data_IF_214150089879
#
_entry.id   IF_214150089879
#
_cell.length_a   1.000
_cell.length_b   1.000
_cell.length_c   1.000
_cell.angle_alpha   90.00
_cell.angle_beta   90.00
_cell.angle_gamma   90.00
#
_symmetry.space_group_name_H-M   'P 1'
#
loop_
_entity.id
_entity.type
_entity.pdbx_description
1 polymer ?
#
# COMPACT_ATOMS: atom_id res chain seq x y z
N UNK A 1 27.08 -3.69 14.96
CA UNK A 1 26.32 -4.07 13.36
C UNK A 1 25.20 -3.73 12.69
N UNK A 2 25.04 -3.23 11.99
CA UNK A 2 23.77 -2.59 11.37
C UNK A 2 23.18 -3.60 9.94
N UNK A 3 23.53 -4.69 9.64
CA UNK A 3 23.56 -5.49 9.07
C UNK A 3 22.18 -6.06 9.05
N UNK A 4 21.56 -6.17 10.72
CA UNK A 4 20.21 -6.67 10.73
C UNK A 4 18.85 -5.51 9.73
N UNK A 5 19.24 -4.51 10.07
CA UNK A 5 18.42 -3.51 9.46
C UNK A 5 17.95 -3.59 7.90
N UNK A 6 19.34 -3.87 7.42
CA UNK A 6 18.57 -4.24 5.81
C UNK A 6 18.52 -5.12 5.74
N UNK A 7 18.00 -5.82 6.45
CA UNK A 7 17.01 -7.59 5.84
C UNK A 7 15.93 -7.34 6.80
N UNK A 8 15.72 -6.41 7.44
CA UNK A 8 14.15 -5.77 8.15
C UNK A 8 13.52 -5.00 7.25
N UNK A 9 14.32 -4.26 6.09
CA UNK A 9 13.34 -3.53 5.33
C UNK A 9 13.29 -3.81 4.17
N UNK A 10 12.75 -4.83 3.75
CA UNK A 10 12.37 -5.90 3.10
C UNK A 10 11.24 -6.44 3.35
N UNK A 11 10.07 -6.51 1.92
CA UNK A 11 8.88 -7.29 2.14
C UNK A 11 8.95 -7.80 0.85
N UNK A 12 8.62 -9.55 1.12
CA UNK A 12 8.25 -9.75 -0.38
C UNK A 12 6.79 -10.00 -0.87
N UNK A 13 6.58 -10.04 -2.20
CA UNK A 13 5.45 -10.10 -3.23
C UNK A 13 5.05 -12.28 -2.94
N UNK A 14 3.91 -11.85 -2.31
CA UNK A 14 3.44 -13.03 -2.67
C UNK A 14 2.80 -14.26 -3.44
N UNK A 15 1.89 -13.11 -4.39
CA UNK A 15 1.15 -13.84 -5.49
C UNK A 15 0.89 -12.91 -6.64
N UNK A 16 0.65 -13.23 -7.54
CA UNK A 16 0.34 -12.76 -8.91
C UNK A 16 1.85 -12.42 -9.72
N UNK A 17 1.74 -11.54 -10.68
CA UNK A 17 3.12 -11.33 -11.71
C UNK A 17 3.92 -10.98 -10.99
N UNK A 18 4.49 -10.43 -10.24
CA UNK A 18 5.69 -10.26 -9.28
C UNK A 18 5.74 -11.49 -8.09
N UNK A 19 5.36 -12.01 -7.77
CA UNK A 19 5.29 -13.16 -7.07
C UNK A 19 6.85 -13.30 -6.71
N UNK A 20 7.32 -13.55 -5.52
CA UNK A 20 8.97 -13.33 -4.67
C UNK A 20 9.53 -12.03 -5.44
N UNK A 21 9.49 -11.41 -5.78
CA UNK A 21 9.81 -9.94 -5.62
C UNK A 21 9.78 -9.33 -4.74
N UNK A 22 10.83 -8.41 -4.32
CA UNK A 22 10.97 -7.82 -3.49
C UNK A 22 11.10 -6.49 -3.13
N UNK A 23 10.32 -5.88 -2.32
CA UNK A 23 10.13 -4.07 -2.19
C UNK A 23 11.12 -3.79 -0.84
N UNK A 24 11.78 -2.72 -0.92
CA UNK A 24 12.97 -2.35 -0.32
C UNK A 24 12.38 -0.80 0.32
N UNK A 25 12.11 -0.47 1.93
CA UNK A 25 11.41 0.67 2.50
C UNK A 25 12.68 1.08 3.43
N UNK A 26 12.30 2.31 3.57
CA UNK A 26 13.29 3.11 4.46
C UNK A 26 12.22 3.13 6.07
N UNK A 27 13.69 2.79 6.70
CA UNK A 27 13.51 2.88 8.45
C UNK A 27 12.57 4.14 8.63
N UNK A 28 11.48 4.29 8.85
CA UNK A 28 10.87 5.06 9.75
C UNK A 28 10.31 5.06 11.11
N UNK A 29 9.66 5.94 12.03
CA UNK A 29 8.76 5.95 12.84
C UNK A 29 7.76 4.94 12.47
N UNK A 30 7.08 4.01 13.84
CA UNK A 30 6.37 3.40 13.12
C UNK A 30 5.89 2.61 11.96
N UNK A 31 6.89 2.42 10.67
CA UNK A 31 6.36 1.73 9.87
C UNK A 31 7.12 0.23 9.54
N UNK A 32 6.16 -0.43 9.64
CA UNK A 32 5.86 -1.76 10.05
C UNK A 32 5.19 -2.40 8.74
N UNK A 33 5.87 -3.67 7.96
CA UNK A 33 4.96 -4.00 6.82
C UNK A 33 4.17 -5.16 7.34
N UNK A 34 2.86 -5.11 6.39
CA UNK A 34 1.87 -6.51 7.24
C UNK A 34 2.49 -7.52 7.22
N UNK A 35 2.85 -8.65 8.08
CA UNK A 35 3.25 -9.63 7.19
C UNK A 35 3.17 -10.63 6.34
N UNK A 36 3.53 -11.71 6.10
CA UNK A 36 3.49 -12.08 5.20
C UNK A 36 1.98 -13.40 5.14
N UNK A 37 2.00 -13.78 6.33
CA UNK A 37 0.54 -14.91 6.75
C UNK A 37 -0.68 -13.73 6.64
N UNK A 38 -0.07 -12.46 7.03
CA UNK A 38 -1.50 -11.77 7.04
C UNK A 38 -2.19 -11.41 5.87
N UNK A 39 -1.37 -10.77 4.97
CA UNK A 39 -1.17 -10.38 3.71
C UNK A 39 -1.98 -11.70 2.96
N UNK A 40 -1.48 -12.63 3.22
CA UNK A 40 -2.40 -14.09 2.19
C UNK A 40 -3.30 -14.19 2.81
N UNK A 41 -3.78 -14.36 3.79
CA UNK A 41 -4.89 -14.04 4.53
C UNK A 41 -6.19 -13.54 3.70
N UNK A 42 -5.46 -12.29 3.54
CA UNK A 42 -6.43 -11.25 3.48
C UNK A 42 -7.40 -10.92 1.57
N UNK A 43 -5.61 -11.62 1.06
CA UNK A 43 -6.18 -11.33 -0.37
C UNK A 43 -6.55 -12.63 -0.79
N UNK A 44 -6.61 -13.59 0.27
CA UNK A 44 -7.32 -15.32 -0.14
C UNK A 44 -8.70 -15.17 -0.21
N UNK A 45 -9.08 -14.11 1.10
CA UNK A 45 -10.62 -13.26 1.47
C UNK A 45 -11.26 -13.02 -0.04
N UNK A 46 -9.86 -11.45 -0.51
CA UNK A 46 -10.76 -10.52 -1.38
C UNK A 46 -10.94 -11.72 -2.68
N UNK A 47 -10.32 -12.96 -2.55
CA UNK A 47 -10.42 -13.75 -4.20
C UNK A 47 -9.26 -13.63 -5.08
N UNK A 48 -7.76 -13.39 -4.75
CA UNK A 48 -6.83 -13.25 -4.99
C UNK A 48 -6.67 -13.29 -6.24
N UNK A 49 -7.14 -12.67 -7.39
CA UNK A 49 -7.12 -12.04 -8.61
C UNK A 49 -8.05 -10.71 -8.34
N UNK A 50 -7.31 -9.79 -8.47
CA UNK A 50 -8.28 -8.20 -8.56
C UNK A 50 -8.22 -7.13 -9.84
N UNK A 51 -8.54 -8.59 -10.78
CA UNK A 51 -8.50 -8.05 -12.90
C UNK A 51 -9.75 -7.05 -12.15
N UNK A 52 -9.81 -6.16 -12.88
CA UNK A 52 -10.49 -5.03 -12.97
C UNK A 52 -10.79 -3.97 -11.96
N UNK A 53 -10.19 -4.29 -10.85
CA UNK A 53 -10.60 -3.68 -9.53
C UNK A 53 -9.27 -2.47 -9.07
N UNK A 54 -9.96 -1.02 -8.73
CA UNK A 54 -9.29 -0.18 -8.38
C UNK A 54 -9.07 -0.27 -7.13
N UNK A 55 -8.10 -0.46 -6.65
CA UNK A 55 -7.63 -0.23 -4.95
C UNK A 55 -6.66 1.22 -4.70
N UNK A 56 -7.27 1.19 -3.05
CA UNK A 56 -6.59 2.81 -2.74
C UNK A 56 -5.54 2.43 -1.21
N UNK A 57 -4.53 2.36 -1.29
CA UNK A 57 -3.66 1.79 -0.02
C UNK A 57 -3.65 3.34 0.73
N UNK A 58 -4.27 3.45 1.56
CA UNK A 58 -4.28 5.13 2.37
C UNK A 58 -2.92 5.39 3.08
N UNK A 59 -2.35 4.28 3.85
CA UNK A 59 -1.25 4.46 4.60
C UNK A 59 -0.17 3.68 3.94
N UNK A 60 0.48 3.29 2.64
CA UNK A 60 1.03 2.79 1.96
C UNK A 60 2.11 2.19 3.04
N UNK A 61 3.27 3.14 3.70
CA UNK A 61 4.54 2.66 4.38
C UNK A 61 5.02 1.69 3.40
N UNK A 62 5.34 0.88 3.37
CA UNK A 62 6.36 0.00 2.76
C UNK A 62 5.48 -0.59 1.50
N UNK A 63 4.32 -0.44 1.36
CA UNK A 63 3.52 -0.64 0.30
C UNK A 63 3.17 -1.87 -0.07
N UNK A 64 3.53 -2.72 0.98
CA UNK A 64 3.14 -4.37 1.07
C UNK A 64 1.65 -4.64 0.67
N UNK A 65 0.51 -3.97 0.83
CA UNK A 65 -0.44 -4.73 -0.02
C UNK A 65 -1.00 -3.71 -1.56
N UNK A 66 -0.44 -2.61 -1.22
CA UNK A 66 -0.75 -1.91 -2.52
C UNK A 66 -0.05 -2.83 -4.00
N UNK A 67 1.35 -3.06 -3.35
CA UNK A 67 2.28 -3.39 -4.64
C UNK A 67 1.52 -5.30 -4.54
N UNK A 68 1.30 -5.47 -3.54
CA UNK A 68 0.42 -7.05 -3.86
C UNK A 68 -1.14 -7.10 -4.45
N UNK A 69 -1.63 -6.16 -4.51
CA UNK A 69 -2.63 -5.83 -5.33
C UNK A 69 -2.29 -5.59 -6.76
N UNK A 70 -1.47 -4.80 -6.82
CA UNK A 70 -0.91 -4.42 -8.25
C UNK A 70 -0.52 -6.07 -8.96
N UNK A 71 0.59 -6.79 -8.17
CA UNK A 71 0.63 -7.94 -8.46
C UNK A 71 -0.38 -8.97 -9.16
N UNK A 72 -1.04 -8.75 -7.85
CA UNK A 72 -2.58 -9.63 -8.50
C UNK A 72 -3.61 -9.20 -9.37
N UNK A 73 -3.02 -8.15 -10.99
CA UNK A 73 -3.84 -7.75 -11.38
C UNK A 73 -5.05 -6.96 -11.29
N UNK A 74 -4.63 -5.64 -10.48
CA UNK A 74 -5.83 -4.83 -10.21
C UNK A 74 -5.31 -3.87 -11.49
N UNK A 75 -6.61 -3.39 -11.58
CA UNK A 75 -6.53 -2.50 -13.01
C UNK A 75 -5.71 -1.36 -12.46
N UNK A 76 -5.93 -0.82 -11.10
CA UNK A 76 -5.40 0.86 -10.98
C UNK A 76 -5.33 0.48 -9.33
N UNK A 77 -3.90 0.68 -9.00
CA UNK A 77 -3.49 1.21 -7.42
C UNK A 77 -3.07 2.51 -6.58
N UNK A 78 -4.09 2.87 -5.76
CA UNK A 78 -3.15 4.34 -5.52
C UNK A 78 -2.87 4.08 -4.32
N UNK A 79 -1.40 4.84 -3.93
CA UNK A 79 -0.78 4.63 -2.61
C UNK A 79 -0.66 5.99 -2.53
N UNK A 80 -1.32 6.33 -0.90
CA UNK A 80 -0.66 7.30 -0.76
C UNK A 80 0.12 7.52 0.83
N UNK A 81 0.91 7.98 0.75
CA UNK A 81 1.90 8.24 2.63
C UNK A 81 1.96 10.01 2.55
N UNK A 82 2.56 10.24 3.77
CA UNK A 82 2.20 11.83 4.31
C UNK A 82 4.11 11.67 4.01
N UNK A 83 4.87 10.38 4.01
CA UNK A 83 6.12 10.93 4.98
C UNK A 83 7.06 10.55 2.98
N UNK A 84 7.80 12.12 2.32
CA UNK A 84 8.61 12.02 1.53
C UNK A 84 9.48 10.95 1.00
N UNK A 85 10.08 10.47 1.95
CA UNK A 85 11.12 9.39 1.59
C UNK A 85 10.41 8.10 1.44
N UNK A 86 9.42 7.54 2.08
CA UNK A 86 8.61 6.66 1.70
C UNK A 86 7.76 6.29 0.19
N UNK A 87 7.58 7.95 0.04
CA UNK A 87 7.09 7.52 -1.35
C UNK A 87 7.65 7.46 -2.27
N UNK A 88 8.96 8.29 -1.87
CA UNK A 88 10.24 8.12 -3.12
C UNK A 88 10.31 6.96 -3.22
N UNK A 89 10.82 6.08 -2.30
CA UNK A 89 11.14 4.37 -2.06
C UNK A 89 9.95 3.58 -3.17
N UNK A 90 9.01 3.94 -2.55
CA UNK A 90 7.60 3.42 -3.35
C UNK A 90 7.51 3.50 -4.46
N UNK A 91 8.25 4.69 -5.38
CA UNK A 91 7.79 5.10 -6.73
C UNK A 91 9.37 4.18 -6.81
N UNK A 92 10.56 4.20 -6.37
CA UNK A 92 11.16 3.06 -7.20
C UNK A 92 11.11 1.49 -7.70
N UNK A 93 10.32 0.82 -6.35
CA UNK A 93 9.98 -0.21 -6.19
C UNK A 93 9.09 0.20 -7.24
N UNK A 94 8.04 0.79 -8.00
CA UNK A 94 7.32 0.26 -8.95
C UNK A 94 8.06 0.54 -10.05
N UNK A 95 9.21 1.09 -10.31
CA UNK A 95 9.92 1.51 -11.82
C UNK A 95 10.51 0.04 -11.56
N UNK A 96 11.49 -0.87 -10.02
CA UNK A 96 12.27 -1.45 -10.10
C UNK A 96 11.40 -3.18 -10.94
N UNK A 97 10.42 -3.07 -10.42
CA UNK A 97 8.88 -4.17 -11.21
C UNK A 97 8.49 -3.83 -12.27
N UNK A 98 8.69 -2.91 -12.90
CA UNK A 98 7.63 -2.22 -14.23
C UNK A 98 6.43 -2.22 -13.85
N UNK A 99 5.53 -1.76 -13.08
CA UNK A 99 4.36 -1.61 -12.85
C UNK A 99 3.78 -0.04 -12.74
N UNK A 100 2.97 0.03 -14.06
CA UNK A 100 2.67 0.92 -14.60
C UNK A 100 1.28 1.71 -13.97
N UNK A 101 0.99 0.51 -13.74
CA UNK A 101 -0.70 0.71 -12.72
C UNK A 101 -0.43 1.43 -11.04
N UNK A 102 0.40 1.55 -11.11
CA UNK A 102 0.55 2.48 -9.61
C UNK A 102 0.63 3.75 -9.60
N UNK A 103 -0.18 4.59 -9.10
CA UNK A 103 -0.07 6.29 -8.57
C UNK A 103 0.34 6.29 -6.82
N UNK A 104 1.78 6.99 -7.08
CA UNK A 104 2.10 7.16 -5.87
C UNK A 104 2.00 8.87 -5.18
N UNK A 105 1.14 8.89 -4.12
CA UNK A 105 1.23 10.60 -3.75
C UNK A 105 1.70 10.83 -2.74
N UNK A 106 2.44 11.81 -2.48
CA UNK A 106 2.86 11.92 -1.28
C UNK A 106 2.24 12.53 -0.42
N UNK A 107 0.95 12.29 0.06
CA UNK A 107 -0.19 13.13 0.74
C UNK A 107 -0.69 12.67 2.00
N UNK A 108 -1.15 13.42 2.82
CA UNK A 108 -2.06 12.52 3.84
C UNK A 108 -3.24 11.96 3.40
N UNK A 109 -3.42 10.70 3.92
CA UNK A 109 -4.22 10.05 3.55
C UNK A 109 -6.21 10.58 3.61
N UNK A 110 -6.44 11.63 4.78
CA UNK A 110 -7.17 12.14 4.87
C UNK A 110 -8.07 13.16 3.94
N UNK A 111 -6.48 14.32 3.54
CA UNK A 111 -6.40 14.96 2.76
C UNK A 111 -7.29 14.76 1.32
N UNK A 112 -6.38 13.33 0.89
CA UNK A 112 -6.74 12.77 -0.03
C UNK A 112 -8.06 12.28 -0.57
N UNK A 113 -8.61 11.71 0.55
CA UNK A 113 -10.03 11.39 0.49
C UNK A 113 -10.60 12.62 0.38
N UNK A 114 -10.40 13.54 0.87
CA UNK A 114 -11.68 14.81 1.19
C UNK A 114 -11.49 16.02 -0.29
N UNK A 115 -10.55 15.38 -0.70
CA UNK A 115 -10.28 16.30 -2.29
C UNK A 115 -11.00 15.27 -3.61
N UNK A 116 -10.83 13.92 -3.12
CA UNK A 116 -10.81 13.06 -4.64
C UNK A 116 -12.43 12.39 -4.48
N UNK A 117 -12.66 12.87 -5.57
CA UNK A 117 -14.12 12.29 -6.18
C UNK A 117 -13.90 10.55 -7.30
N UNK A 118 -12.89 10.56 -6.64
CA UNK A 118 -12.28 8.68 -7.45
C UNK A 118 -12.94 7.36 -6.46
N UNK A 119 -13.64 6.71 -7.13
CA UNK A 119 -14.56 5.72 -6.68
C UNK A 119 -13.06 4.31 -6.23
N UNK A 120 -13.40 3.58 -5.19
CA UNK A 120 -12.55 2.97 -5.09
C UNK A 120 -13.39 1.18 -5.07
N UNK A 121 -12.83 0.05 -5.36
CA UNK A 121 -13.22 -1.29 -5.14
C UNK A 121 -12.84 -1.86 -3.93
N UNK A 122 -11.50 -2.02 -3.58
CA UNK A 122 -10.53 -2.03 -2.09
C UNK A 122 -10.30 -0.72 -1.84
N UNK A 123 -10.31 -0.83 -0.12
CA UNK A 123 -9.37 0.32 0.06
C UNK A 123 -8.57 -0.24 1.63
N UNK A 124 -7.50 -0.15 1.33
CA UNK A 124 -6.41 -0.78 2.50
C UNK A 124 -6.14 0.46 3.82
N UNK A 125 -6.90 0.00 4.95
CA UNK A 125 -6.64 1.30 6.24
C UNK A 125 -5.52 0.74 6.90
N UNK A 126 -4.14 1.05 7.58
CA UNK A 126 -3.41 0.59 7.82
C UNK A 126 -2.58 1.66 8.72
N UNK A 127 -3.10 2.60 9.44
CA UNK A 127 -2.39 3.75 9.55
C UNK A 127 -1.43 3.28 10.89
N UNK A 128 -0.46 4.16 11.32
CA UNK A 128 -0.09 4.26 12.59
C UNK A 128 -0.31 3.98 13.65
N UNK A 129 0.31 2.93 14.60
CA UNK A 129 -0.36 2.51 15.72
C UNK A 129 -1.09 3.61 16.68
N UNK A 130 -0.42 5.00 16.73
CA UNK A 130 -0.79 6.15 17.71
C UNK A 130 -1.91 7.33 16.98
N UNK A 131 -2.10 6.76 15.36
CA UNK A 131 -3.44 7.37 14.94
C UNK A 131 -4.45 7.01 15.16
N UNK A 132 -5.47 8.34 15.38
CA UNK A 132 -6.46 8.01 15.60
C UNK A 132 -7.92 9.17 15.45
N UNK A 133 -7.37 9.53 13.83
CA UNK A 133 -8.47 10.35 13.26
C UNK A 133 -9.70 9.38 12.55
N UNK A 134 -10.29 8.41 12.92
CA UNK A 134 -11.24 7.18 12.54
C UNK A 134 -12.52 7.88 12.14
N UNK A 135 -13.20 8.79 12.93
CA UNK A 135 -14.18 9.36 12.61
C UNK A 135 -14.30 10.24 11.33
N UNK A 136 -13.28 11.13 11.20
CA UNK A 136 -12.82 11.80 9.86
C UNK A 136 -12.84 10.70 8.25
N UNK A 137 -11.67 9.82 9.09
CA UNK A 137 -11.95 8.82 8.19
C UNK A 137 -13.59 7.86 7.27
N UNK A 138 -13.90 7.62 8.09
CA UNK A 138 -15.46 7.17 7.88
C UNK A 138 -16.05 7.99 7.15
N UNK A 139 -16.05 9.33 7.61
CA UNK A 139 -16.97 9.96 7.04
C UNK A 139 -16.73 10.25 6.02
N UNK A 140 -15.33 10.50 5.28
CA UNK A 140 -14.72 10.63 4.03
C UNK A 140 -14.72 9.23 3.10
N UNK A 141 -14.45 8.39 3.74
CA UNK A 141 -14.67 7.20 2.75
C UNK A 141 -15.74 6.52 2.08
N UNK A 142 -17.31 7.70 2.66
CA UNK A 142 -18.53 7.01 2.28
C UNK A 142 -18.58 7.41 0.72
N UNK A 143 -17.30 8.96 0.23
CA UNK A 143 -17.75 9.18 -0.92
C UNK A 143 -16.75 8.66 -2.03
N UNK A 144 -16.07 7.44 -1.16
CA UNK A 144 -14.70 6.48 -1.94
C UNK A 144 -14.94 5.15 -2.12
N UNK A 145 -16.10 5.01 -1.99
CA UNK A 145 -16.84 3.79 -1.84
C UNK A 145 -17.87 3.35 -2.96
#
# INVERSE_FOLDING_TARGET
MSKHSKHSNQVRIIGGQCRGRKLVFADADGLRPTPDSVREKLFNWLGQDLTGMNALDLFAGSGALGFEAASRNAKRVVLADNNRKTADMLRQNARALGLDKLEILNTDGLAYLQRSSEKFDVVFLDPPFAWQDWENLFAYLKNSL
#
